data_IF_646571783910
#
_entry.id   IF_646571783910
#
_cell.length_a   1.000
_cell.length_b   1.000
_cell.length_c   1.000
_cell.angle_alpha   90.00
_cell.angle_beta   90.00
_cell.angle_gamma   90.00
#
_symmetry.space_group_name_H-M   'P 1'
#
loop_
_entity.id
_entity.type
_entity.pdbx_description
1 polymer ?
#
# COMPACT_ATOMS: atom_id res chain seq x y z
N UNK A 1 -16.43 -34.20 17.26
CA UNK A 1 -17.14 -33.04 15.49
C UNK A 1 -15.47 -33.39 14.65
N UNK A 2 -15.99 -33.19 13.22
CA UNK A 2 -15.23 -32.64 12.27
C UNK A 2 -14.49 -31.97 12.35
N UNK A 3 -12.61 -31.29 12.47
CA UNK A 3 -12.23 -30.01 12.15
C UNK A 3 -13.21 -29.00 11.40
N UNK A 4 -12.80 -27.56 11.13
CA UNK A 4 -13.82 -26.36 10.85
C UNK A 4 -12.77 -26.35 9.56
N UNK A 5 -13.65 -26.77 8.56
CA UNK A 5 -12.76 -25.81 7.06
C UNK A 5 -13.38 -25.12 6.23
N UNK A 6 -12.61 -23.77 6.43
CA UNK A 6 -13.38 -22.71 5.72
C UNK A 6 -13.06 -22.70 3.56
N UNK A 7 -14.38 -22.95 3.07
CA UNK A 7 -14.17 -23.64 1.67
C UNK A 7 -13.46 -22.35 1.20
N UNK A 8 -13.40 -20.94 1.27
CA UNK A 8 -12.94 -19.72 0.80
C UNK A 8 -11.64 -19.80 0.75
N UNK A 9 -10.99 -20.64 1.78
CA UNK A 9 -9.27 -20.20 2.10
C UNK A 9 -8.64 -20.09 1.17
N UNK A 10 -8.93 -21.07 0.31
CA UNK A 10 -7.88 -20.16 -1.34
C UNK A 10 -7.86 -18.93 -2.00
N UNK A 11 -9.51 -18.69 -1.92
CA UNK A 11 -9.70 -16.93 -2.26
C UNK A 11 -9.04 -15.89 -1.54
N UNK A 12 -9.26 -16.59 -0.32
CA UNK A 12 -8.37 -15.44 1.36
C UNK A 12 -7.04 -15.48 0.77
N UNK A 13 -6.32 -16.50 0.70
CA UNK A 13 -4.55 -16.51 0.22
C UNK A 13 -4.44 -15.17 -0.78
N UNK A 14 -5.33 -15.41 -2.04
CA UNK A 14 -4.71 -14.94 -3.33
C UNK A 14 -5.46 -13.68 -2.87
N UNK A 15 -6.13 -13.06 -2.39
CA UNK A 15 -6.59 -11.75 -1.75
C UNK A 15 -5.61 -11.19 -1.37
N UNK A 16 -4.81 -11.59 0.21
CA UNK A 16 -4.02 -11.58 0.58
C UNK A 16 -2.71 -11.27 -0.16
N UNK A 17 -2.20 -12.31 -1.25
CA UNK A 17 -1.27 -12.01 -1.56
C UNK A 17 -1.14 -10.79 -2.87
N UNK A 18 -2.56 -10.59 -3.46
CA UNK A 18 -2.90 -9.51 -4.21
C UNK A 18 -2.45 -7.86 -3.00
N UNK A 19 -3.06 -7.93 -1.99
CA UNK A 19 -2.64 -6.96 -1.24
C UNK A 19 -1.49 -6.70 -0.64
N UNK A 20 -0.74 -8.00 -0.57
CA UNK A 20 1.05 -7.45 -0.28
C UNK A 20 1.76 -7.07 -1.60
N UNK A 21 1.18 -7.73 -2.69
CA UNK A 21 2.24 -7.32 -3.69
C UNK A 21 1.66 -5.80 -3.90
N UNK A 22 0.15 -5.11 -3.87
CA UNK A 22 0.05 -4.23 -4.19
C UNK A 22 0.92 -2.89 -2.89
N UNK A 23 0.83 -3.44 -1.54
CA UNK A 23 1.73 -2.74 -0.74
C UNK A 23 3.17 -2.59 -1.81
N UNK A 24 3.52 -3.56 -1.80
CA UNK A 24 5.13 -3.51 -2.21
C UNK A 24 5.33 -2.66 -3.66
N UNK A 25 4.40 -2.57 -4.54
CA UNK A 25 4.23 -1.80 -5.50
C UNK A 25 4.23 -0.32 -4.80
N UNK A 26 3.52 0.03 -4.19
CA UNK A 26 3.32 1.19 -3.54
C UNK A 26 4.48 1.75 -3.20
N UNK A 27 5.41 0.79 -2.25
CA UNK A 27 6.46 0.85 -1.62
C UNK A 27 7.54 2.05 -2.33
N UNK A 28 7.88 0.90 -3.37
CA UNK A 28 8.52 1.40 -4.35
C UNK A 28 8.24 2.19 -5.54
N UNK A 29 7.31 3.07 -5.91
CA UNK A 29 6.38 3.66 -6.46
C UNK A 29 6.83 5.23 -5.45
N UNK A 30 7.27 4.96 -3.84
CA UNK A 30 6.87 5.76 -3.11
C UNK A 30 8.32 6.34 -3.28
N UNK A 31 9.49 5.33 -3.19
CA UNK A 31 10.89 5.36 -3.23
C UNK A 31 11.40 5.82 -4.60
N UNK A 32 10.85 5.62 -5.73
CA UNK A 32 10.91 6.56 -6.86
C UNK A 32 10.70 7.95 -6.63
N UNK A 33 9.29 8.02 -6.11
CA UNK A 33 9.03 9.83 -6.00
C UNK A 33 10.24 10.86 -5.11
N UNK A 34 10.67 10.20 -3.91
CA UNK A 34 11.49 10.25 -3.35
C UNK A 34 12.81 10.63 -4.16
N UNK A 35 13.23 9.52 -5.07
CA UNK A 35 14.34 10.15 -5.80
C UNK A 35 14.43 11.08 -6.88
N UNK A 36 13.01 10.91 -7.44
CA UNK A 36 12.92 12.06 -8.53
C UNK A 36 12.58 13.59 -7.97
N UNK A 37 12.25 13.50 -6.13
CA UNK A 37 12.36 14.74 -6.03
C UNK A 37 13.63 15.21 -5.66
N UNK A 38 14.70 14.50 -5.01
CA UNK A 38 15.70 15.03 -4.62
C UNK A 38 16.57 15.35 -6.11
N UNK A 39 16.14 14.50 -7.27
CA UNK A 39 16.91 15.09 -8.40
C UNK A 39 16.69 16.37 -8.87
N UNK A 40 15.25 17.08 -8.26
CA UNK A 40 14.36 18.56 -8.59
C UNK A 40 15.35 19.27 -7.91
N UNK A 41 15.34 19.03 -6.58
CA UNK A 41 16.05 19.93 -5.82
C UNK A 41 17.39 20.37 -6.04
N UNK A 42 18.18 18.97 -6.75
CA UNK A 42 19.68 19.32 -6.58
C UNK A 42 19.59 20.39 -8.53
N UNK A 43 18.63 20.22 -8.90
CA UNK A 43 18.41 20.94 -10.62
C UNK A 43 17.76 22.66 -10.07
N UNK A 44 17.04 22.29 -9.09
CA UNK A 44 17.07 24.11 -8.48
C UNK A 44 18.20 24.83 -7.45
N UNK A 45 18.64 24.04 -6.81
CA UNK A 45 20.13 24.39 -6.39
C UNK A 45 21.07 24.62 -7.54
N UNK A 46 21.45 24.14 -8.22
CA UNK A 46 21.87 24.52 -9.44
C UNK A 46 21.60 25.66 -10.39
N UNK A 47 20.55 25.82 -10.58
CA UNK A 47 20.00 27.35 -10.88
C UNK A 47 20.32 28.27 -10.23
N UNK A 48 19.58 27.96 -9.18
CA UNK A 48 20.09 28.90 -8.06
C UNK A 48 21.57 29.50 -7.81
N UNK A 49 22.30 28.47 -8.37
CA UNK A 49 24.21 28.96 -7.86
C UNK A 49 24.36 29.16 -9.22
N UNK A 50 23.59 29.25 -10.57
CA UNK A 50 24.10 29.64 -11.95
C UNK A 50 23.97 31.46 -11.62
N UNK A 51 22.27 31.84 -11.00
CA UNK A 51 21.98 32.88 -10.82
C UNK A 51 22.92 33.69 -10.11
N UNK A 52 23.66 32.94 -9.25
CA UNK A 52 24.73 33.75 -7.88
C UNK A 52 26.22 34.29 -8.56
N UNK A 53 26.60 33.47 -9.23
CA UNK A 53 27.33 33.61 -10.13
C UNK A 53 26.96 33.96 -11.83
N UNK A 54 26.25 34.44 -12.16
CA UNK A 54 26.12 35.44 -12.71
C UNK A 54 25.80 37.30 -12.49
N UNK A 55 25.39 36.91 -11.34
CA UNK A 55 25.22 38.02 -10.48
C UNK A 55 26.74 38.98 -10.34
N UNK A 56 27.27 37.94 -8.96
CA UNK A 56 28.73 38.09 -8.56
C UNK A 56 29.64 38.40 -10.30
N UNK A 57 29.76 37.99 -11.36
CA UNK A 57 30.26 38.03 -12.11
C UNK A 57 29.88 39.48 -12.70
N UNK A 58 28.75 39.88 -13.06
CA UNK A 58 28.22 41.61 -13.69
C UNK A 58 28.79 42.47 -12.65
N UNK A 59 29.10 42.22 -11.46
CA UNK A 59 30.22 43.37 -10.68
C UNK A 59 31.36 43.35 -10.82
N UNK A 60 31.92 42.39 -11.59
CA UNK A 60 33.60 42.20 -12.52
C UNK A 60 32.92 42.30 -14.13
N UNK A 61 32.64 43.71 -14.47
CA UNK A 61 32.95 43.65 -15.67
C UNK A 61 33.00 42.76 -16.93
N UNK A 62 32.11 41.86 -16.84
CA UNK A 62 32.14 40.31 -18.04
C UNK A 62 31.68 40.96 -19.25
N UNK A 63 32.29 39.70 -20.01
CA UNK A 63 31.97 40.40 -22.07
C UNK A 63 30.52 39.62 -22.30
N UNK A 64 30.15 40.04 -23.13
CA UNK A 64 28.58 39.62 -23.12
C UNK A 64 28.35 38.53 -23.67
N UNK A 65 29.24 37.60 -23.98
CA UNK A 65 29.67 36.30 -24.52
C UNK A 65 29.20 35.33 -23.66
N UNK A 66 29.65 35.75 -22.30
CA UNK A 66 29.83 34.91 -20.84
C UNK A 66 28.66 35.17 -20.64
N UNK A 67 28.13 36.03 -20.42
CA UNK A 67 26.51 36.64 -19.87
C UNK A 67 25.34 35.63 -20.66
N UNK A 68 25.50 35.69 -22.22
CA UNK A 68 24.59 34.65 -22.85
C UNK A 68 25.24 33.42 -22.59
N UNK A 69 26.09 32.88 -22.30
CA UNK A 69 26.18 31.18 -21.67
C UNK A 69 25.71 31.19 -20.31
N UNK A 70 25.89 31.78 -19.54
CA UNK A 70 25.13 31.83 -18.17
C UNK A 70 23.37 31.86 -18.74
N UNK A 71 22.91 32.45 -19.11
CA UNK A 71 21.54 32.86 -19.42
C UNK A 71 21.11 31.38 -20.53
N UNK A 72 22.13 31.15 -21.19
CA UNK A 72 21.80 29.36 -22.23
C UNK A 72 21.83 28.54 -20.88
N UNK A 73 22.52 28.32 -20.22
CA UNK A 73 22.82 27.37 -19.15
C UNK A 73 21.17 27.38 -18.25
N UNK A 74 21.06 28.50 -17.72
CA UNK A 74 19.64 28.87 -16.82
C UNK A 74 18.58 28.95 -17.70
N UNK A 75 18.55 28.73 -18.95
CA UNK A 75 17.64 28.22 -20.03
C UNK A 75 17.50 26.35 -19.80
N UNK A 76 18.34 26.21 -19.99
CA UNK A 76 18.19 24.40 -19.98
C UNK A 76 17.64 24.03 -18.69
N UNK A 77 18.30 24.53 -17.68
CA UNK A 77 17.92 23.81 -16.26
C UNK A 77 16.50 24.36 -15.73
N UNK A 78 15.84 25.73 -16.46
CA UNK A 78 14.44 25.67 -16.40
C UNK A 78 13.91 24.60 -17.08
N UNK A 79 14.18 23.99 -18.55
CA UNK A 79 13.83 23.37 -18.99
C UNK A 79 14.06 21.88 -18.37
N UNK A 80 14.89 21.39 -17.98
CA UNK A 80 14.96 20.19 -16.98
C UNK A 80 14.06 20.72 -15.54
N UNK A 81 13.72 21.41 -14.94
CA UNK A 81 13.28 21.60 -14.05
C UNK A 81 11.35 21.10 -14.04
N UNK A 82 11.04 21.81 -15.52
CA UNK A 82 9.75 21.36 -16.02
C UNK A 82 9.16 20.38 -16.35
N UNK A 83 9.85 19.86 -17.23
CA UNK A 83 10.16 17.68 -16.84
C UNK A 83 9.95 17.09 -15.80
N UNK A 84 11.11 17.76 -15.26
CA UNK A 84 11.19 16.87 -13.50
C UNK A 84 10.41 16.88 -13.10
N UNK A 85 9.51 18.75 -13.04
CA UNK A 85 8.12 18.54 -12.62
C UNK A 85 6.70 17.45 -13.21
N UNK A 86 6.69 17.83 -14.09
CA UNK A 86 5.86 16.75 -15.33
C UNK A 86 6.47 14.73 -14.70
N UNK A 87 7.08 14.81 -14.71
CA UNK A 87 7.34 13.26 -14.42
C UNK A 87 7.31 12.97 -12.65
N UNK A 88 7.13 14.15 -12.04
CA UNK A 88 6.68 13.35 -10.32
C UNK A 88 5.63 13.49 -10.25
N UNK A 89 4.91 14.48 -11.24
CA UNK A 89 3.56 14.66 -10.97
C UNK A 89 2.91 13.18 -11.69
N UNK A 90 3.33 12.47 -13.06
CA UNK A 90 2.81 11.76 -13.49
C UNK A 90 3.37 9.97 -12.23
N UNK A 91 4.26 10.04 -11.67
CA UNK A 91 4.51 9.61 -10.14
C UNK A 91 3.38 9.30 -9.11
N UNK A 92 3.23 10.72 -9.11
CA UNK A 92 1.99 11.04 -7.95
C UNK A 92 0.79 10.34 -8.36
N UNK A 93 0.33 10.78 -9.73
CA UNK A 93 -0.71 10.27 -10.32
C UNK A 93 -0.86 8.58 -10.05
N UNK A 94 0.07 7.80 -10.16
CA UNK A 94 0.22 6.46 -10.42
C UNK A 94 0.06 6.13 -8.87
N UNK A 95 0.82 6.93 -8.01
CA UNK A 95 0.75 6.28 -6.34
C UNK A 95 -0.46 6.32 -6.14
N UNK A 96 -1.38 7.12 -6.31
CA UNK A 96 -2.68 7.80 -5.97
C UNK A 96 -3.64 6.03 -6.69
N UNK A 97 -3.44 5.75 -7.49
CA UNK A 97 -3.84 4.99 -8.96
C UNK A 97 -3.65 3.51 -7.34
N UNK A 98 -2.30 3.47 -7.58
CA UNK A 98 -2.12 2.15 -6.54
C UNK A 98 -2.59 2.21 -4.95
N UNK A 99 -2.45 3.31 -4.37
CA UNK A 99 -3.35 3.44 -3.03
C UNK A 99 -5.17 3.10 -3.13
N UNK A 100 -5.90 3.79 -4.38
CA UNK A 100 -6.99 2.81 -4.45
C UNK A 100 -7.10 1.34 -5.02
N UNK A 101 -6.30 1.02 -5.30
CA UNK A 101 -6.42 -0.65 -5.77
C UNK A 101 -6.18 -1.18 -4.76
N UNK A 102 -4.54 -0.56 -3.51
CA UNK A 102 -4.52 -1.29 -2.68
C UNK A 102 -5.93 -1.45 -1.25
N UNK A 103 -6.63 -0.23 -1.52
CA UNK A 103 -7.22 -0.47 -0.47
C UNK A 103 -9.06 -1.04 -0.91
N UNK A 104 -9.46 -1.54 -2.27
CA UNK A 104 -10.05 -2.00 -2.99
C UNK A 104 -9.20 -3.74 -2.08
N UNK A 105 -8.47 -4.20 -2.26
CA UNK A 105 -8.01 -5.42 -1.76
C UNK A 105 -7.63 -5.57 -0.49
N UNK A 106 -7.50 -4.49 0.43
CA UNK A 106 -7.89 -4.73 1.78
C UNK A 106 -9.48 -4.95 1.91
N UNK A 107 -10.13 -4.09 1.45
CA UNK A 107 -11.74 -4.74 1.42
C UNK A 107 -11.91 -5.98 1.17
N UNK A 108 -11.63 -5.98 0.29
CA UNK A 108 -11.82 -7.72 -0.26
C UNK A 108 -11.14 -8.71 0.93
N UNK A 109 -10.07 -8.52 1.05
CA UNK A 109 -10.09 -9.09 2.41
C UNK A 109 -10.57 -9.63 3.58
N UNK A 110 -10.90 -8.45 3.94
CA UNK A 110 -11.28 -7.76 4.97
C UNK A 110 -12.98 -8.51 5.44
N UNK A 111 -13.45 -8.71 4.04
CA UNK A 111 -14.99 -9.05 3.66
C UNK A 111 -14.63 -10.75 3.92
N UNK A 112 -13.86 -11.57 3.67
CA UNK A 112 -13.32 -12.96 3.59
C UNK A 112 -12.70 -13.28 5.11
N UNK A 113 -12.62 -12.25 5.97
CA UNK A 113 -11.71 -12.62 7.07
C UNK A 113 -13.24 -11.77 7.96
N UNK A 114 -13.92 -11.56 7.82
CA UNK A 114 -15.06 -11.81 8.96
C UNK A 114 -16.35 -12.60 8.83
N UNK A 115 -16.25 -13.32 7.22
CA UNK A 115 -16.90 -14.12 6.80
C UNK A 115 -16.29 -15.41 7.70
N UNK A 116 -14.96 -15.33 7.66
CA UNK A 116 -14.07 -16.90 8.24
C UNK A 116 -14.70 -16.86 9.55
N UNK A 117 -14.64 -15.57 10.42
CA UNK A 117 -15.38 -15.24 11.56
C UNK A 117 -16.29 -15.97 11.99
N UNK A 118 -17.01 -15.56 10.96
CA UNK A 118 -19.00 -15.65 11.46
C UNK A 118 -19.17 -16.96 11.25
N UNK A 119 -18.47 -18.51 9.96
CA UNK A 119 -18.24 -19.20 9.87
C UNK A 119 -17.99 -19.93 11.24
N UNK A 120 -16.95 -19.57 11.59
CA UNK A 120 -16.12 -20.37 12.74
C UNK A 120 -16.96 -20.25 13.69
N UNK A 121 -17.41 -19.30 14.38
CA UNK A 121 -18.47 -19.13 15.46
C UNK A 121 -19.40 -20.06 15.10
N UNK A 122 -20.26 -19.91 14.47
CA UNK A 122 -21.49 -21.19 14.24
C UNK A 122 -20.83 -22.60 14.18
N UNK A 123 -19.80 -23.15 13.87
CA UNK A 123 -19.18 -24.13 13.73
C UNK A 123 -18.73 -24.39 15.32
N UNK A 124 -18.58 -23.81 15.99
CA UNK A 124 -18.38 -23.95 17.65
C UNK A 124 -19.55 -23.86 18.26
N UNK A 125 -20.39 -22.78 17.67
CA UNK A 125 -22.22 -23.31 19.02
C UNK A 125 -22.61 -24.60 18.11
N UNK A 126 -22.22 -24.83 17.08
CA UNK A 126 -23.03 -26.06 16.26
C UNK A 126 -22.61 -27.35 17.58
N UNK A 127 -20.91 -27.16 17.30
CA UNK A 127 -20.40 -28.29 18.24
C UNK A 127 -20.79 -27.69 20.12
N UNK A 128 -21.00 -27.25 20.44
CA UNK A 128 -21.73 -27.00 21.67
C UNK A 128 -23.30 -27.69 21.88
N UNK A 129 -23.90 -27.63 20.83
CA UNK A 129 -25.38 -28.14 20.97
C UNK A 129 -25.68 -29.99 20.40
N UNK A 130 -24.01 -29.96 19.51
CA UNK A 130 -24.09 -31.72 19.83
C UNK A 130 -23.31 -32.81 20.97
N UNK A 131 -22.37 -31.67 21.83
CA UNK A 131 -22.19 -32.39 23.15
C UNK A 131 -23.37 -32.04 24.37
N UNK A 132 -24.18 -31.19 24.28
CA UNK A 132 -25.31 -30.85 24.84
C UNK A 132 -26.07 -31.99 25.26
N UNK A 133 -26.61 -32.12 23.35
CA UNK A 133 -27.30 -33.58 23.40
C UNK A 133 -27.05 -34.50 23.81
N UNK A 134 -25.96 -35.03 23.15
CA UNK A 134 -25.17 -36.29 23.89
C UNK A 134 -25.33 -36.42 25.87
N UNK A 135 -24.85 -35.30 25.93
CA UNK A 135 -25.16 -34.99 27.39
C UNK A 135 -26.30 -35.41 28.00
N UNK A 136 -27.32 -34.83 27.45
CA UNK A 136 -28.62 -35.15 27.97
C UNK A 136 -28.91 -36.25 27.71
N UNK A 137 -28.36 -36.85 26.37
CA UNK A 137 -29.30 -38.64 26.28
C UNK A 137 -28.75 -39.18 27.00
N UNK A 138 -27.25 -39.25 28.02
CA UNK A 138 -26.38 -40.22 28.43
C UNK A 138 -26.94 -39.71 29.78
N UNK A 139 -27.98 -38.35 30.29
CA UNK A 139 -28.26 -38.21 31.37
C UNK A 139 -29.65 -38.71 31.82
N UNK A 140 -30.32 -39.16 30.28
CA UNK A 140 -31.73 -40.31 30.13
C UNK A 140 -31.39 -41.53 30.51
N UNK A 141 -30.39 -41.61 30.04
CA UNK A 141 -30.08 -43.40 29.67
C UNK A 141 -29.78 -43.70 31.28
N UNK A 142 -29.24 -43.06 31.73
CA UNK A 142 -27.96 -43.18 33.58
C UNK A 142 -29.65 -43.35 34.55
N UNK A 143 -30.31 -42.42 34.31
CA UNK A 143 -31.74 -42.33 34.94
C UNK A 143 -32.51 -43.73 34.69
N UNK A 144 -32.51 -44.00 33.51
CA UNK A 144 -33.58 -45.32 33.13
C UNK A 144 -32.79 -46.60 33.98
N UNK A 145 -31.49 -46.59 33.88
CA UNK A 145 -30.57 -47.62 34.42
C UNK A 145 -30.78 -47.70 36.39
N UNK A 146 -30.60 -46.44 37.15
CA UNK A 146 -31.03 -46.28 37.78
C UNK A 146 -32.74 -46.77 38.20
N UNK A 147 -33.67 -46.90 37.32
CA UNK A 147 -35.12 -46.90 38.11
C UNK A 147 -35.43 -48.50 37.91
N UNK A 148 -34.69 -49.28 37.22
CA UNK A 148 -34.56 -50.61 37.09
C UNK A 148 -33.83 -51.76 38.29
N UNK A 149 -32.94 -51.03 38.65
CA UNK A 149 -32.25 -51.74 39.96
C UNK A 149 -33.57 -50.99 41.70
#
# INVERSE_FOLDING_TARGET
MKRFQFRLEKVKKVKESREKQKAQELARQMRALELENNRLQNLLKKRTEAFLELDEAQEGSLYSNEILTYCSYINMLNQDIEQQREKIFGIQQNIGRIQLELLEASKGKKILEKLREHQYLQYLLEGYREEQKLLDEMSLITRKFREML
#
